data_IF_433694733819
#
_entry.id   IF_433694733819
#
_cell.length_a   1.000
_cell.length_b   1.000
_cell.length_c   1.000
_cell.angle_alpha   90.00
_cell.angle_beta   90.00
_cell.angle_gamma   90.00
#
_symmetry.space_group_name_H-M   'P 1'
#
loop_
_entity.id
_entity.type
_entity.pdbx_description
1 polymer ?
#
# COMPACT_ATOMS: atom_id res chain seq x y z
N UNK A 1 -58.65 -11.76 31.07
CA UNK A 1 -58.39 -13.04 30.45
C UNK A 1 -56.93 -12.72 29.52
N UNK A 2 -56.03 -13.28 30.07
CA UNK A 2 -54.27 -12.90 29.73
C UNK A 2 -54.37 -14.22 28.74
N UNK A 3 -53.83 -14.29 27.58
CA UNK A 3 -53.60 -15.46 27.39
C UNK A 3 -52.08 -15.45 27.24
N UNK A 4 -50.88 -16.73 27.73
CA UNK A 4 -49.36 -17.01 27.85
C UNK A 4 -49.20 -17.22 26.68
N UNK A 5 -48.45 -16.21 25.65
CA UNK A 5 -47.60 -16.97 24.35
C UNK A 5 -46.67 -17.10 24.78
N UNK A 6 -46.43 -18.54 24.56
CA UNK A 6 -45.30 -19.84 24.25
C UNK A 6 -44.05 -18.82 24.05
N UNK A 7 -43.10 -19.61 25.05
CA UNK A 7 -41.68 -19.92 24.94
C UNK A 7 -41.33 -20.57 24.02
N UNK A 8 -40.54 -19.84 23.10
CA UNK A 8 -39.79 -20.20 22.26
C UNK A 8 -38.59 -21.09 22.40
N UNK A 9 -38.14 -21.97 22.86
CA UNK A 9 -37.38 -23.33 23.06
C UNK A 9 -36.48 -23.10 21.50
N UNK A 10 -35.50 -22.75 21.46
CA UNK A 10 -34.53 -22.79 20.47
C UNK A 10 -33.93 -23.99 20.64
N UNK A 11 -34.48 -25.22 20.29
CA UNK A 11 -33.52 -26.31 20.21
C UNK A 11 -32.12 -26.66 18.99
N UNK A 12 -31.27 -26.06 19.63
CA UNK A 12 -30.45 -26.00 19.14
C UNK A 12 -29.75 -27.62 18.55
N UNK A 13 -30.42 -28.15 16.95
CA UNK A 13 -30.20 -29.58 16.92
C UNK A 13 -28.62 -30.03 17.06
N UNK A 14 -28.43 -31.07 17.72
CA UNK A 14 -27.58 -32.02 18.04
C UNK A 14 -26.72 -32.53 16.31
N UNK A 15 -27.30 -32.37 15.66
CA UNK A 15 -26.78 -32.65 14.50
C UNK A 15 -25.61 -31.57 13.91
N UNK A 16 -24.74 -31.38 15.28
CA UNK A 16 -23.52 -30.81 14.63
C UNK A 16 -22.87 -31.48 13.87
N UNK A 17 -23.16 -30.87 12.03
CA UNK A 17 -22.16 -31.22 11.31
C UNK A 17 -21.38 -31.57 11.20
N UNK A 18 -21.46 -33.08 10.81
CA UNK A 18 -20.99 -34.01 10.23
C UNK A 18 -19.92 -32.85 8.70
N UNK A 19 -18.51 -32.62 9.21
CA UNK A 19 -17.79 -32.21 8.73
C UNK A 19 -17.19 -32.78 7.43
N UNK A 20 -17.73 -32.84 6.03
CA UNK A 20 -17.70 -33.98 5.01
C UNK A 20 -16.19 -34.01 4.77
N UNK A 21 -15.58 -35.46 4.49
CA UNK A 21 -14.43 -36.19 4.56
C UNK A 21 -13.36 -35.14 3.20
N UNK A 22 -14.64 -34.41 2.66
CA UNK A 22 -13.75 -33.49 1.66
C UNK A 22 -12.99 -32.58 2.33
N UNK A 23 -14.17 -31.97 2.91
CA UNK A 23 -13.59 -30.40 4.31
C UNK A 23 -12.68 -31.18 5.16
N UNK A 24 -12.19 -32.16 5.43
CA UNK A 24 -11.43 -32.25 6.49
C UNK A 24 -9.96 -32.39 5.95
N UNK A 25 -9.97 -32.79 4.48
CA UNK A 25 -9.24 -33.44 3.49
C UNK A 25 -8.11 -31.94 3.11
N UNK A 26 -9.11 -30.18 2.45
CA UNK A 26 -8.77 -29.39 2.41
C UNK A 26 -8.25 -28.54 3.36
N UNK A 27 -9.36 -28.68 4.49
CA UNK A 27 -8.66 -28.31 5.87
C UNK A 27 -7.08 -28.46 6.30
N UNK A 28 -6.39 -30.15 5.86
CA UNK A 28 -5.35 -30.60 6.23
C UNK A 28 -4.04 -29.92 5.29
N UNK A 29 -4.99 -30.14 3.59
CA UNK A 29 -3.98 -29.08 3.19
C UNK A 29 -3.32 -28.19 3.03
N UNK A 30 -4.67 -27.00 3.39
CA UNK A 30 -4.59 -25.39 3.99
C UNK A 30 -3.29 -25.32 5.02
N UNK A 31 -3.43 -26.93 6.16
CA UNK A 31 -2.94 -26.32 7.13
C UNK A 31 -1.01 -26.74 6.78
N UNK A 32 -0.81 -27.38 5.79
CA UNK A 32 0.19 -28.22 5.47
C UNK A 32 1.00 -27.04 4.76
N UNK A 33 0.41 -26.41 3.60
CA UNK A 33 0.84 -25.48 3.27
C UNK A 33 0.90 -24.06 3.96
N UNK A 34 0.20 -24.00 4.64
CA UNK A 34 0.77 -22.94 5.86
C UNK A 34 1.82 -22.82 6.61
N UNK A 35 2.13 -24.54 7.35
CA UNK A 35 3.18 -24.92 7.88
C UNK A 35 4.33 -24.39 6.98
N UNK A 36 4.39 -24.51 5.96
CA UNK A 36 5.50 -24.60 4.68
C UNK A 36 6.15 -23.78 4.49
N UNK A 37 5.04 -22.56 4.50
CA UNK A 37 5.10 -21.04 4.40
C UNK A 37 5.92 -20.77 5.59
N UNK A 38 5.24 -20.89 6.79
CA UNK A 38 5.97 -20.50 8.03
C UNK A 38 7.10 -20.80 8.26
N UNK A 39 7.38 -22.21 7.83
CA UNK A 39 8.92 -22.24 8.35
C UNK A 39 9.89 -21.96 6.86
N UNK A 40 9.62 -21.94 5.87
CA UNK A 40 10.26 -20.81 4.95
C UNK A 40 10.64 -19.58 5.49
N UNK A 41 9.53 -18.72 5.77
CA UNK A 41 9.64 -17.39 6.58
C UNK A 41 10.65 -17.24 8.06
N UNK A 42 10.76 -18.68 8.68
CA UNK A 42 11.67 -18.77 9.92
C UNK A 42 12.91 -18.77 8.92
N UNK A 43 13.91 -19.54 7.58
CA UNK A 43 14.58 -19.77 7.31
C UNK A 43 15.11 -18.80 6.92
N UNK A 44 14.08 -17.89 6.13
CA UNK A 44 14.64 -16.20 5.30
C UNK A 44 15.06 -15.41 6.64
N UNK A 45 14.45 -15.59 7.69
CA UNK A 45 15.00 -14.80 9.00
C UNK A 45 15.79 -15.05 9.57
N UNK A 46 16.39 -16.09 9.81
CA UNK A 46 17.67 -17.16 9.83
C UNK A 46 18.64 -16.72 8.95
N UNK A 47 18.36 -16.90 7.75
CA UNK A 47 20.02 -16.04 6.65
C UNK A 47 19.55 -15.05 6.71
N UNK A 48 18.92 -13.76 7.06
CA UNK A 48 19.00 -12.00 7.31
C UNK A 48 19.56 -12.24 8.48
N UNK A 49 19.83 -12.99 9.69
CA UNK A 49 20.20 -12.40 10.86
C UNK A 49 21.69 -12.93 10.69
N UNK A 50 21.89 -14.11 9.73
CA UNK A 50 23.58 -14.37 9.83
C UNK A 50 24.36 -13.77 8.89
N UNK A 51 23.38 -12.88 7.68
CA UNK A 51 24.25 -12.10 6.66
C UNK A 51 24.90 -11.03 7.55
N UNK A 52 23.42 -9.88 8.53
CA UNK A 52 23.76 -8.98 9.20
C UNK A 52 25.27 -9.58 10.17
N UNK A 53 25.62 -10.50 10.41
CA UNK A 53 26.15 -10.77 11.42
C UNK A 53 27.56 -10.89 11.03
N UNK A 54 27.55 -11.45 9.86
CA UNK A 54 28.72 -11.46 8.45
C UNK A 54 29.61 -9.98 8.55
N UNK A 55 28.12 -9.08 8.20
CA UNK A 55 28.10 -7.64 7.67
C UNK A 55 28.84 -7.17 8.78
N UNK A 56 28.66 -6.88 10.25
CA UNK A 56 28.98 -6.90 11.68
C UNK A 56 30.30 -6.87 11.81
N UNK A 57 30.55 -8.29 11.50
CA UNK A 57 32.29 -8.76 11.36
C UNK A 57 33.28 -8.35 10.73
N UNK A 58 33.11 -8.26 9.43
CA UNK A 58 33.63 -7.66 8.20
C UNK A 58 33.94 -6.18 8.90
N UNK A 59 33.13 -5.24 9.27
CA UNK A 59 33.68 -3.78 9.42
C UNK A 59 34.21 -3.92 10.49
N UNK A 60 33.95 -4.82 11.96
CA UNK A 60 35.19 -4.63 12.75
C UNK A 60 36.57 -4.77 13.03
N UNK A 61 36.72 -5.74 11.61
CA UNK A 61 38.29 -6.08 11.18
C UNK A 61 38.71 -5.30 10.17
N UNK A 62 37.42 -4.36 9.71
CA UNK A 62 38.22 -3.44 8.65
C UNK A 62 38.57 -1.93 9.82
N UNK A 63 38.06 -1.77 10.64
CA UNK A 63 38.40 -0.60 12.01
C UNK A 63 39.93 -1.03 12.33
N UNK A 64 40.28 -1.93 12.58
CA UNK A 64 41.14 -2.62 13.29
C UNK A 64 42.07 -2.58 12.62
N UNK A 65 41.94 -2.49 10.82
CA UNK A 65 43.34 -2.28 10.32
C UNK A 65 44.16 -0.87 9.99
N UNK A 66 42.66 -0.02 9.55
CA UNK A 66 42.99 1.12 9.88
C UNK A 66 43.84 2.09 10.66
N UNK A 67 43.94 1.89 12.11
CA UNK A 67 44.21 2.50 13.22
C UNK A 67 45.90 1.85 13.34
N UNK A 68 46.50 2.48 12.00
CA UNK A 68 48.01 2.65 12.07
C UNK A 68 48.31 4.28 12.59
N UNK A 69 49.14 4.88 13.22
CA UNK A 69 49.35 6.09 13.75
C UNK A 69 50.19 6.94 12.56
N UNK A 70 49.34 7.44 11.28
CA UNK A 70 50.18 8.57 10.57
C UNK A 70 51.12 9.52 11.41
N UNK A 71 52.03 9.84 11.88
CA UNK A 71 51.99 11.55 12.22
C UNK A 71 51.70 12.83 10.82
N UNK A 72 51.13 13.60 11.21
CA UNK A 72 51.02 15.46 10.88
C UNK A 72 51.85 15.38 10.13
N UNK A 73 52.45 16.13 8.63
CA UNK A 73 53.15 16.97 8.39
C UNK A 73 52.56 17.77 7.54
N UNK A 74 53.31 18.86 7.07
CA UNK A 74 52.91 20.08 6.61
C UNK A 74 52.40 20.25 5.57
N UNK A 75 51.31 21.42 4.77
CA UNK A 75 51.14 21.56 3.77
C UNK A 75 52.11 22.66 2.91
N UNK A 76 52.28 22.17 1.68
CA UNK A 76 52.76 23.19 0.36
C UNK A 76 53.03 22.23 -0.86
N UNK A 77 52.67 22.56 -1.95
CA UNK A 77 53.06 22.64 -3.47
C UNK A 77 52.05 21.70 -4.70
N UNK A 78 51.27 22.55 -5.46
CA UNK A 78 51.19 21.91 -6.62
C UNK A 78 52.36 22.18 -7.63
N UNK A 79 52.49 21.45 -8.71
CA UNK A 79 52.17 20.87 -10.03
C UNK A 79 51.88 19.31 -10.78
N UNK A 80 51.02 20.33 -11.95
CA UNK A 80 50.95 19.30 -12.97
C UNK A 80 51.93 17.98 -13.43
N UNK A 81 50.90 17.41 -14.02
CA UNK A 81 50.94 16.78 -16.00
C UNK A 81 51.82 15.57 -15.55
N UNK A 82 51.23 14.16 -15.81
CA UNK A 82 51.72 13.81 -16.98
C UNK A 82 50.79 12.77 -17.21
N UNK A 83 50.65 12.36 -18.77
CA UNK A 83 50.04 11.12 -19.29
C UNK A 83 50.36 10.20 -19.19
N UNK A 84 49.71 8.77 -19.04
CA UNK A 84 50.34 7.81 -18.83
C UNK A 84 49.10 6.37 -19.64
N UNK A 85 49.32 5.86 -20.74
CA UNK A 85 48.69 5.11 -21.72
C UNK A 85 48.54 4.03 -20.59
N UNK A 86 47.32 3.06 -20.07
CA UNK A 86 47.33 1.27 -19.65
C UNK A 86 46.58 0.48 -19.88
N UNK A 87 46.94 0.00 -21.44
CA UNK A 87 45.47 -0.73 -21.72
C UNK A 87 45.42 -2.39 -21.32
N UNK A 88 44.61 -2.31 -20.41
CA UNK A 88 44.57 -4.30 -20.42
C UNK A 88 42.59 -4.24 -19.48
N UNK A 89 41.99 -5.46 -19.57
CA UNK A 89 41.63 -6.07 -20.69
C UNK A 89 40.20 -6.24 -20.33
N UNK A 90 39.06 -6.70 -21.49
CA UNK A 90 38.24 -7.26 -21.48
C UNK A 90 37.62 -8.33 -20.11
N UNK A 91 36.91 -7.25 -19.41
CA UNK A 91 35.89 -8.07 -18.77
C UNK A 91 34.40 -7.51 -18.84
N UNK A 92 33.45 -8.17 -18.67
CA UNK A 92 32.12 -8.25 -19.43
C UNK A 92 31.44 -7.65 -17.70
N UNK A 93 31.41 -6.54 -18.04
CA UNK A 93 30.15 -5.79 -16.57
C UNK A 93 28.90 -6.27 -16.55
N UNK A 94 28.10 -6.67 -15.70
CA UNK A 94 26.54 -6.93 -15.44
C UNK A 94 26.44 -5.81 -15.54
N UNK A 95 24.93 -6.07 -16.92
CA UNK A 95 23.96 -4.90 -17.22
C UNK A 95 23.18 -4.57 -16.22
N UNK A 96 23.38 -3.01 -15.90
CA UNK A 96 22.64 -2.41 -14.59
C UNK A 96 21.26 -2.48 -14.88
N UNK A 97 20.83 -3.32 -15.92
CA UNK A 97 19.17 -3.33 -15.60
C UNK A 97 18.67 -4.24 -14.56
N UNK A 98 19.66 -5.14 -13.77
CA UNK A 98 18.95 -5.83 -12.72
C UNK A 98 19.14 -5.33 -11.32
N UNK A 99 19.67 -4.35 -11.21
CA UNK A 99 20.62 -3.69 -9.63
C UNK A 99 19.08 -2.74 -9.17
N UNK A 100 18.21 -2.42 -10.11
CA UNK A 100 17.22 -1.46 -9.51
C UNK A 100 16.14 -2.05 -8.74
N UNK A 101 15.90 -3.53 -7.86
CA UNK A 101 14.98 -3.64 -6.83
C UNK A 101 14.91 -4.13 -5.63
N UNK A 102 16.41 -4.14 -5.59
CA UNK A 102 17.02 -4.38 -3.82
C UNK A 102 17.88 -3.74 -3.27
N UNK A 103 17.37 -2.91 -2.45
CA UNK A 103 17.84 -2.44 -1.17
C UNK A 103 16.77 -1.09 -0.69
N UNK A 104 15.56 -1.49 -0.34
CA UNK A 104 15.40 -0.37 0.98
C UNK A 104 15.45 -1.16 2.07
N UNK A 105 16.22 -0.27 3.20
CA UNK A 105 16.87 -0.43 4.29
C UNK A 105 15.66 -1.31 5.02
N UNK A 106 15.93 -2.36 5.57
CA UNK A 106 14.65 -3.09 6.64
C UNK A 106 14.63 -2.80 7.71
N UNK A 107 15.81 -1.97 8.59
CA UNK A 107 15.90 -1.44 9.56
C UNK A 107 14.82 -0.51 9.71
N UNK A 108 14.01 0.92 8.85
CA UNK A 108 13.23 1.31 9.16
C UNK A 108 12.31 1.44 9.90
N UNK A 109 11.96 2.23 10.98
CA UNK A 109 10.47 1.40 12.18
C UNK A 109 9.39 1.87 11.13
N UNK A 110 8.33 1.40 10.66
CA UNK A 110 7.63 1.06 9.95
C UNK A 110 6.29 2.37 10.63
N UNK A 111 6.28 2.02 11.76
CA UNK A 111 5.41 3.26 12.64
C UNK A 111 6.65 4.50 12.55
N UNK A 112 7.43 4.65 13.21
CA UNK A 112 8.47 5.90 12.69
C UNK A 112 8.30 6.42 11.38
N UNK A 113 8.23 5.85 10.13
CA UNK A 113 7.86 5.99 9.09
C UNK A 113 6.44 6.83 8.93
N UNK A 114 5.61 5.82 9.64
CA UNK A 114 4.25 6.38 9.03
C UNK A 114 4.12 7.64 9.90
N UNK A 115 4.77 7.93 11.34
CA UNK A 115 4.52 8.47 11.97
C UNK A 115 5.08 9.89 11.87
N UNK A 116 6.55 9.74 11.09
CA UNK A 116 6.86 10.71 9.85
C UNK A 116 6.33 11.41 8.28
N UNK A 117 6.00 10.18 7.47
CA UNK A 117 4.90 10.34 6.54
C UNK A 117 3.20 10.66 7.31
N UNK A 118 3.03 10.57 8.52
CA UNK A 118 1.67 11.45 9.07
C UNK A 118 2.40 12.41 9.60
N UNK A 119 3.19 13.28 9.27
CA UNK A 119 3.70 14.61 10.57
C UNK A 119 4.24 15.65 8.91
N UNK A 120 5.05 14.96 8.07
CA UNK A 120 5.61 15.12 6.63
C UNK A 120 4.65 15.45 5.93
N UNK A 121 4.14 14.22 5.48
CA UNK A 121 2.85 14.72 4.34
C UNK A 121 1.77 15.40 4.63
N UNK A 122 1.19 15.10 6.19
CA UNK A 122 0.02 16.07 6.52
C UNK A 122 0.22 16.92 7.61
N UNK A 123 1.07 17.81 7.35
CA UNK A 123 1.53 19.35 7.59
C UNK A 123 0.11 19.74 7.10
N UNK A 124 -0.98 19.87 6.85
CA UNK A 124 -2.25 20.46 6.52
C UNK A 124 -2.22 20.20 4.97
N UNK A 125 -1.74 19.80 4.37
CA UNK A 125 -2.50 19.35 3.08
C UNK A 125 -2.46 18.03 2.62
N UNK A 126 -3.60 17.66 2.83
CA UNK A 126 -4.09 16.42 1.70
C UNK A 126 -3.56 16.44 0.64
N UNK A 127 -3.04 15.94 -0.04
CA UNK A 127 -2.52 15.77 -1.62
C UNK A 127 -3.54 16.35 -2.38
N UNK A 128 -3.60 17.78 -3.32
CA UNK A 128 -4.11 18.20 -3.83
C UNK A 128 -4.71 17.27 -4.38
N UNK A 129 -6.01 17.82 -5.08
CA UNK A 129 -7.12 17.27 -5.65
C UNK A 129 -6.54 16.08 -6.75
N UNK A 130 -6.52 14.77 -7.57
CA UNK A 130 -5.44 14.35 -8.33
C UNK A 130 -5.74 14.48 -9.98
N UNK A 131 -4.43 15.21 -10.08
CA UNK A 131 -4.37 15.53 -11.70
C UNK A 131 -5.55 15.15 -12.40
N UNK A 132 -5.97 16.21 -13.06
CA UNK A 132 -7.34 16.01 -13.96
C UNK A 132 -6.85 15.05 -15.11
N UNK A 133 -7.49 13.91 -15.63
CA UNK A 133 -6.87 13.57 -17.23
C UNK A 133 -7.18 14.80 -17.83
N UNK A 134 -6.63 14.81 -18.36
CA UNK A 134 -6.63 15.65 -20.23
C UNK A 134 -7.56 15.11 -21.19
N UNK A 135 -8.71 15.87 -21.22
CA UNK A 135 -9.85 15.67 -21.98
C UNK A 135 -9.92 15.24 -23.39
N UNK A 136 -8.89 15.15 -23.60
CA UNK A 136 -8.30 15.13 -25.52
C UNK A 136 -7.74 13.51 -25.31
N UNK A 137 -7.90 12.82 -24.92
CA UNK A 137 -7.47 11.44 -24.79
C UNK A 137 -7.98 10.09 -25.84
N UNK A 138 -8.59 11.25 -26.58
CA UNK A 138 -9.55 10.45 -27.96
C UNK A 138 -8.04 10.13 -29.07
N UNK A 139 -6.86 11.49 -29.07
CA UNK A 139 -6.39 11.47 -30.39
C UNK A 139 -5.17 10.99 -30.20
N UNK A 140 -4.81 10.39 -29.16
CA UNK A 140 -3.22 9.41 -28.93
C UNK A 140 -3.39 8.30 -29.57
N UNK A 141 -1.88 7.61 -30.03
CA UNK A 141 -1.90 6.68 -30.18
C UNK A 141 -2.41 5.36 -28.88
N UNK A 142 -2.79 4.39 -29.07
CA UNK A 142 -3.19 3.52 -28.51
C UNK A 142 -2.12 3.23 -26.98
N UNK A 143 -0.75 2.93 -27.56
CA UNK A 143 -0.20 2.79 -26.77
C UNK A 143 0.32 3.89 -25.50
N UNK A 144 0.66 5.38 -26.54
CA UNK A 144 0.56 6.29 -25.61
C UNK A 144 -0.60 6.75 -24.73
N UNK A 145 -1.95 6.51 -24.99
CA UNK A 145 -2.94 6.50 -23.82
C UNK A 145 -2.78 5.59 -23.30
N UNK A 146 -2.06 4.33 -23.30
CA UNK A 146 -2.26 3.54 -22.55
C UNK A 146 -0.94 3.69 -21.26
N UNK A 147 0.21 4.40 -21.17
CA UNK A 147 1.18 4.98 -21.16
C UNK A 147 0.40 6.24 -20.05
N UNK A 148 -0.10 7.01 -20.27
CA UNK A 148 -0.65 7.78 -19.98
C UNK A 148 -1.66 7.35 -18.51
N UNK A 149 -2.55 6.60 -18.78
CA UNK A 149 -3.14 5.86 -18.07
C UNK A 149 -2.73 4.82 -16.90
N UNK A 150 -1.58 4.33 -17.52
CA UNK A 150 -0.72 3.64 -16.59
C UNK A 150 -0.40 4.97 -15.61
N UNK A 151 0.56 5.49 -15.80
CA UNK A 151 1.19 6.58 -15.36
C UNK A 151 0.39 7.46 -13.90
N UNK A 152 -1.17 7.61 -14.71
CA UNK A 152 -2.15 8.26 -13.74
C UNK A 152 -2.65 7.16 -12.64
N UNK A 153 -2.53 5.99 -12.84
CA UNK A 153 -3.03 5.30 -12.01
C UNK A 153 -1.90 4.71 -10.71
N UNK A 154 -0.99 4.91 -11.14
CA UNK A 154 0.41 5.03 -10.39
C UNK A 154 0.24 5.82 -9.25
N UNK A 155 0.24 7.03 -9.66
CA UNK A 155 0.03 8.65 -8.85
C UNK A 155 -0.91 8.48 -7.84
N UNK A 156 -2.38 7.78 -8.59
CA UNK A 156 -3.54 7.10 -8.00
C UNK A 156 -3.25 6.42 -6.57
N UNK A 157 -2.67 5.69 -7.01
CA UNK A 157 -1.97 4.59 -6.07
C UNK A 157 -1.36 5.13 -4.66
N UNK A 158 -0.68 6.55 -5.09
CA UNK A 158 0.60 6.25 -4.65
C UNK A 158 0.40 7.19 -2.98
N UNK A 159 -1.14 8.07 -3.41
CA UNK A 159 -1.97 9.14 -2.37
C UNK A 159 -1.16 9.18 -1.38
N UNK A 160 -1.82 7.22 -0.93
CA UNK A 160 -1.35 7.27 0.77
C UNK A 160 -0.81 5.88 1.41
N UNK A 161 0.74 6.17 0.24
CA UNK A 161 1.74 5.17 0.11
C UNK A 161 1.78 4.21 -0.82
N UNK A 162 1.06 3.74 -1.46
CA UNK A 162 0.72 2.50 -2.18
C UNK A 162 -0.43 1.43 -1.42
N UNK A 163 -1.65 1.14 -2.47
CA UNK A 163 -2.32 0.42 -1.94
C UNK A 163 -2.60 -0.49 -0.94
N UNK A 164 -1.24 -1.36 -0.91
CA UNK A 164 -0.94 -2.46 0.05
C UNK A 164 -0.74 -2.01 1.32
N UNK A 165 -0.96 -0.23 1.67
CA UNK A 165 -0.69 0.00 3.03
C UNK A 165 -1.90 0.74 3.26
N UNK A 166 -3.01 1.21 2.15
CA UNK A 166 -4.24 1.43 2.19
C UNK A 166 -5.08 0.84 3.45
N UNK A 167 -5.29 -0.08 3.94
CA UNK A 167 -6.20 -0.61 4.87
C UNK A 167 -6.12 0.13 5.99
N UNK A 168 -4.41 0.38 6.44
CA UNK A 168 -4.32 1.07 7.97
C UNK A 168 -3.98 2.62 7.80
N UNK A 169 -3.59 2.94 6.08
CA UNK A 169 -3.68 4.46 6.64
C UNK A 169 -4.57 4.84 6.20
N UNK A 170 -6.05 4.36 6.27
CA UNK A 170 -7.22 4.93 5.86
C UNK A 170 -7.58 5.31 7.22
N UNK A 171 -7.34 4.16 8.17
CA UNK A 171 -7.87 4.13 9.63
C UNK A 171 -7.07 5.23 10.28
N UNK A 172 -5.83 5.58 10.10
CA UNK A 172 -4.92 6.31 10.87
C UNK A 172 -5.25 7.77 10.74
N UNK A 173 -5.85 8.13 8.94
CA UNK A 173 -6.19 9.42 8.61
C UNK A 173 -7.98 9.93 8.94
N UNK A 174 -8.62 8.34 9.35
CA UNK A 174 -9.71 8.73 9.77
C UNK A 174 -9.55 8.90 11.35
N UNK A 175 -8.73 8.59 12.48
CA UNK A 175 -8.76 9.11 13.91
C UNK A 175 -8.46 9.86 13.78
N UNK A 176 -7.50 10.45 13.17
CA UNK A 176 -6.41 12.12 12.87
C UNK A 176 -7.61 12.64 13.08
N UNK A 177 -7.98 13.18 11.96
CA UNK A 177 -9.52 13.53 11.67
C UNK A 177 -10.59 13.78 12.67
N UNK A 178 -10.58 12.65 13.44
CA UNK A 178 -11.33 12.20 14.51
C UNK A 178 -10.87 13.28 15.57
N UNK A 179 -9.59 12.83 16.08
CA UNK A 179 -8.54 13.51 17.15
C UNK A 179 -8.58 14.94 16.99
N UNK A 180 -8.54 15.52 16.18
CA UNK A 180 -7.70 16.54 15.92
C UNK A 180 -8.92 17.67 16.67
N UNK A 181 -7.81 18.27 17.54
CA UNK A 181 -9.22 19.63 17.93
C UNK A 181 -8.70 21.09 17.83
N UNK A 182 -7.84 21.29 16.91
CA UNK A 182 -6.85 21.93 16.63
C UNK A 182 -7.56 23.08 15.48
N UNK A 183 -8.91 22.51 15.07
CA UNK A 183 -9.76 23.66 14.05
C UNK A 183 -10.52 24.48 15.08
N UNK A 184 -10.82 25.75 15.14
CA UNK A 184 -11.48 26.42 15.81
C UNK A 184 -12.97 26.73 15.11
N UNK A 185 -13.18 26.22 13.65
CA UNK A 185 -14.49 26.22 13.19
C UNK A 185 -15.39 24.97 12.25
N UNK A 186 -14.62 24.19 12.83
CA UNK A 186 -14.90 22.65 12.18
C UNK A 186 -15.12 21.82 13.29
N UNK A 187 -16.48 20.89 13.45
CA UNK A 187 -16.60 19.93 14.51
C UNK A 187 -15.59 18.71 14.10
N UNK A 188 -15.72 17.83 14.85
CA UNK A 188 -14.89 16.81 14.90
C UNK A 188 -15.92 15.57 13.81
N UNK A 189 -17.23 15.62 13.55
CA UNK A 189 -18.03 15.01 12.93
C UNK A 189 -17.49 15.55 11.62
N UNK A 190 -17.92 16.68 11.04
CA UNK A 190 -17.46 17.50 10.00
C UNK A 190 -16.39 17.06 9.14
N UNK A 191 -15.37 17.46 9.84
CA UNK A 191 -13.96 16.50 9.15
C UNK A 191 -14.18 15.12 8.81
N UNK A 192 -14.27 14.42 9.72
CA UNK A 192 -14.56 12.98 9.19
C UNK A 192 -15.44 12.68 7.93
N UNK A 193 -16.31 13.61 8.37
CA UNK A 193 -17.29 13.70 6.98
C UNK A 193 -16.82 14.16 5.85
N UNK A 194 -15.46 15.19 5.89
CA UNK A 194 -15.21 15.42 4.95
C UNK A 194 -14.11 14.20 4.08
N UNK A 195 -12.85 13.91 5.07
CA UNK A 195 -12.37 12.65 5.26
C UNK A 195 -13.23 11.45 4.02
N UNK A 196 -13.99 10.97 4.87
CA UNK A 196 -15.02 10.15 3.88
C UNK A 196 -15.40 10.48 2.42
N UNK A 197 -15.47 11.64 2.45
CA UNK A 197 -15.66 12.54 0.98
C UNK A 197 -15.03 12.47 0.06
N UNK A 198 -13.64 12.91 0.73
CA UNK A 198 -12.25 12.83 0.31
C UNK A 198 -12.28 11.16 -0.34
N UNK A 199 -12.25 10.45 0.57
CA UNK A 199 -11.97 8.85 0.35
C UNK A 199 -12.90 8.36 -0.87
N UNK A 200 -14.12 9.06 -1.20
CA UNK A 200 -14.98 8.78 -2.02
C UNK A 200 -14.83 9.57 -3.36
N UNK A 201 -14.42 10.39 -3.39
CA UNK A 201 -14.09 11.07 -4.67
C UNK A 201 -13.06 10.06 -5.30
N UNK A 202 -12.06 9.93 -3.72
CA UNK A 202 -10.95 8.90 -5.12
C UNK A 202 -11.06 7.88 -5.60
N UNK A 203 -11.85 7.24 -4.69
CA UNK A 203 -12.59 5.93 -5.56
C UNK A 203 -13.40 6.15 -6.50
N UNK A 204 -14.01 7.45 -6.90
CA UNK A 204 -14.27 7.70 -8.25
C UNK A 204 -13.75 8.07 -9.31
N UNK A 205 -12.62 9.11 -8.79
CA UNK A 205 -11.24 8.68 -9.80
C UNK A 205 -10.84 7.83 -10.51
N UNK A 206 -10.72 6.62 -9.27
CA UNK A 206 -10.07 4.85 -9.81
C UNK A 206 -11.05 4.25 -10.83
N UNK A 207 -12.25 4.31 -10.45
CA UNK A 207 -13.26 4.11 -11.16
C UNK A 207 -12.83 4.37 -12.80
N UNK A 208 -12.99 5.96 -12.56
CA UNK A 208 -13.09 6.32 -13.87
C UNK A 208 -11.62 5.97 -14.52
N UNK A 209 -10.44 6.02 -14.08
CA UNK A 209 -9.46 5.49 -14.76
C UNK A 209 -9.20 4.09 -15.06
N UNK A 210 -10.36 3.09 -14.16
CA UNK A 210 -10.37 1.45 -14.66
C UNK A 210 -11.28 1.56 -15.87
N UNK A 211 -12.27 2.79 -16.25
CA UNK A 211 -12.98 2.44 -17.04
C UNK A 211 -12.40 2.60 -18.10
N UNK A 212 -11.56 4.15 -18.19
CA UNK A 212 -10.76 4.31 -19.69
C UNK A 212 -9.71 3.12 -19.89
N UNK A 213 -9.30 2.82 -18.50
CA UNK A 213 -8.08 1.24 -19.23
C UNK A 213 -8.81 0.16 -19.31
N UNK A 214 -10.39 -0.11 -19.84
CA UNK A 214 -11.48 -1.27 -20.08
C UNK A 214 -11.65 -0.43 -21.76
N UNK A 215 -11.29 0.43 -21.86
CA UNK A 215 -11.90 0.96 -23.36
C UNK A 215 -10.96 1.27 -24.35
N UNK A 216 -9.68 1.22 -24.00
CA UNK A 216 -8.42 1.45 -24.69
C UNK A 216 -8.62 0.50 -26.13
N UNK A 217 -9.12 0.65 -26.99
CA UNK A 217 -8.96 0.58 -28.29
C UNK A 217 -7.89 0.55 -29.37
N UNK A 218 -7.49 0.17 -29.88
CA UNK A 218 -6.64 0.54 -31.33
C UNK A 218 -5.49 -0.36 -31.85
N UNK A 219 -4.41 -0.19 -32.49
CA UNK A 219 -3.92 -1.74 -33.24
C UNK A 219 -2.63 -1.54 -31.83
N UNK A 220 -2.59 -2.99 -31.62
CA UNK A 220 -1.78 -4.24 -30.93
C UNK A 220 -0.50 -3.15 -31.80
N UNK A 221 0.68 -3.59 -30.68
CA UNK A 221 2.19 -4.31 -31.75
C UNK A 221 2.17 -5.82 -32.15
N UNK A 222 3.02 -5.47 -33.27
CA UNK A 222 3.23 -7.03 -34.05
C UNK A 222 4.03 -7.75 -33.56
N UNK A 223 4.74 -7.18 -32.52
CA UNK A 223 5.72 -7.91 -31.79
C UNK A 223 4.88 -8.58 -30.98
N UNK A 224 5.00 -9.91 -30.74
CA UNK A 224 4.60 -11.10 -29.86
C UNK A 224 4.91 -10.77 -28.50
N UNK A 225 6.40 -10.03 -28.04
CA UNK A 225 6.44 -9.66 -26.61
C UNK A 225 6.44 -8.74 -25.92
N UNK A 226 6.16 -7.24 -26.99
CA UNK A 226 5.71 -6.27 -26.82
C UNK A 226 4.37 -6.34 -26.53
N UNK A 227 3.90 -7.51 -26.95
CA UNK A 227 2.00 -7.62 -26.74
C UNK A 227 2.09 -8.49 -25.30
N UNK A 228 2.31 -9.26 -25.39
CA UNK A 228 2.79 -10.04 -23.17
C UNK A 228 3.55 -8.72 -22.20
N UNK A 229 4.23 -7.98 -22.68
CA UNK A 229 4.83 -7.05 -21.59
C UNK A 229 3.05 -6.16 -21.81
N UNK A 230 3.09 -5.54 -22.78
CA UNK A 230 1.85 -4.63 -22.77
C UNK A 230 0.32 -4.99 -22.21
N UNK A 231 -0.23 -6.55 -22.06
CA UNK A 231 -0.73 -7.38 -21.54
C UNK A 231 -0.71 -7.42 -20.26
N UNK A 232 0.68 -7.73 -19.77
CA UNK A 232 1.02 -7.61 -18.33
C UNK A 232 0.76 -6.60 -17.53
N UNK A 233 1.31 -5.69 -18.40
CA UNK A 233 1.09 -4.12 -17.57
C UNK A 233 -0.39 -3.92 -16.97
N UNK A 234 -1.32 -3.77 -18.29
CA UNK A 234 -2.54 -3.68 -18.47
C UNK A 234 -3.46 -4.11 -17.06
N UNK A 235 -3.19 -5.73 -17.28
CA UNK A 235 -3.89 -6.81 -16.62
C UNK A 235 -3.20 -6.13 -14.58
N UNK A 236 -1.89 -5.82 -14.36
CA UNK A 236 -1.39 -5.35 -13.23
C UNK A 236 -2.10 -4.23 -12.86
N UNK A 237 -2.32 -3.20 -13.72
CA UNK A 237 -2.83 -1.85 -13.76
C UNK A 237 -4.37 -1.92 -13.10
N UNK A 238 -4.94 -3.09 -13.93
CA UNK A 238 -6.66 -3.15 -13.36
C UNK A 238 -6.30 -3.83 -12.53
N UNK A 239 -5.86 -4.83 -11.99
CA UNK A 239 -6.15 -5.43 -10.48
C UNK A 239 -5.51 -4.33 -9.37
N UNK A 240 -4.90 -3.49 -9.47
CA UNK A 240 -4.02 -2.38 -8.76
C UNK A 240 -5.32 -1.59 -8.38
N UNK A 241 -5.64 -1.20 -9.51
CA UNK A 241 -7.23 -0.16 -9.78
C UNK A 241 -8.48 -0.79 -8.92
N UNK A 242 -8.69 -1.91 -9.20
CA UNK A 242 -9.64 -2.86 -8.58
C UNK A 242 -9.73 -2.98 -7.20
N UNK A 243 -8.27 -3.16 -6.84
CA UNK A 243 -7.99 -4.15 -5.20
C UNK A 243 -7.95 -2.40 -4.60
N UNK A 244 -7.63 -1.04 -4.55
CA UNK A 244 -7.53 0.11 -4.55
C UNK A 244 -9.20 0.62 -4.05
N UNK A 245 -9.77 0.31 -5.02
CA UNK A 245 -11.35 0.59 -5.04
C UNK A 245 -12.16 0.05 -4.12
N UNK A 246 -12.47 -1.33 -3.87
CA UNK A 246 -12.32 -2.13 -3.09
C UNK A 246 -12.24 -1.84 -1.83
N UNK A 247 -11.09 -1.96 -1.69
CA UNK A 247 -10.12 -1.46 -0.29
C UNK A 247 -10.96 0.00 0.29
N UNK A 248 -11.09 1.05 -0.23
CA UNK A 248 -11.63 2.19 -0.24
C UNK A 248 -13.44 2.07 0.16
N UNK A 249 -13.92 0.95 -0.97
CA UNK A 249 -15.61 1.14 -0.44
C UNK A 249 -15.82 0.47 0.84
N UNK A 250 -15.23 -0.61 0.89
CA UNK A 250 -14.87 -1.45 2.13
C UNK A 250 -14.44 -0.70 3.39
N UNK A 251 -13.70 0.14 3.58
CA UNK A 251 -13.11 0.90 4.70
C UNK A 251 -13.99 2.13 5.09
N UNK A 252 -14.60 2.99 3.59
CA UNK A 252 -15.64 3.71 4.06
C UNK A 252 -16.79 3.16 4.62
N UNK A 253 -17.50 2.27 4.19
CA UNK A 253 -18.45 1.43 4.85
C UNK A 253 -18.36 0.77 6.08
N UNK A 254 -16.92 0.69 6.77
CA UNK A 254 -16.50 0.56 7.81
C UNK A 254 -17.11 1.40 8.85
N UNK A 255 -16.37 3.07 8.17
CA UNK A 255 -15.88 3.80 9.26
C UNK A 255 -17.66 4.25 9.32
N UNK A 256 -18.43 4.58 8.38
CA UNK A 256 -19.70 5.21 8.28
C UNK A 256 -20.44 3.94 9.58
N UNK A 257 -19.95 2.65 10.25
CA UNK A 257 -20.41 1.92 10.88
C UNK A 257 -20.27 2.71 12.38
N UNK A 258 -18.75 2.75 12.19
CA UNK A 258 -18.15 3.35 13.12
C UNK A 258 -18.67 4.49 14.11
N UNK A 259 -18.98 5.99 13.04
CA UNK A 259 -19.08 6.92 13.32
C UNK A 259 -20.55 7.15 14.14
N UNK A 260 -21.82 5.46 13.96
CA UNK A 260 -23.03 5.81 14.57
C UNK A 260 -22.61 5.12 15.80
N UNK A 261 -21.00 4.26 15.92
CA UNK A 261 -21.24 3.87 17.27
C UNK A 261 -20.15 4.65 18.43
N UNK A 262 -19.42 5.77 17.98
CA UNK A 262 -18.41 6.23 18.78
C UNK A 262 -19.29 7.56 19.66
N UNK A 263 -20.25 8.17 19.34
CA UNK A 263 -21.40 8.37 19.91
C UNK A 263 -22.25 6.98 21.09
N UNK A 264 -21.80 7.01 21.92
CA UNK A 264 -22.26 6.51 23.32
C UNK A 264 -24.03 6.92 23.50
N UNK A 265 -24.34 7.60 22.80
CA UNK A 265 -26.07 8.09 22.92
C UNK A 265 -26.99 7.59 21.73
N UNK A 266 -28.10 6.60 22.26
CA UNK A 266 -29.12 6.25 20.90
C UNK A 266 -29.98 7.29 20.72
N UNK A 267 -29.23 8.56 20.12
CA UNK A 267 -29.75 9.17 18.92
C UNK A 267 -30.18 8.75 17.71
N UNK A 268 -29.53 7.77 16.92
CA UNK A 268 -29.62 7.48 15.35
C UNK A 268 -31.11 6.53 15.47
N UNK A 269 -31.39 5.66 16.54
CA UNK A 269 -33.19 4.84 16.49
C UNK A 269 -33.82 6.22 16.50
N UNK A 270 -33.67 7.22 17.24
CA UNK A 270 -34.93 8.59 17.41
C UNK A 270 -34.70 9.38 16.18
N UNK A 271 -34.04 9.25 14.84
CA UNK A 271 -33.80 9.92 14.29
C UNK A 271 -34.39 9.23 12.81
N UNK A 272 -33.93 7.76 13.00
CA UNK A 272 -33.89 6.83 11.77
C UNK A 272 -35.56 6.01 12.04
N UNK A 273 -36.29 6.52 13.47
CA UNK A 273 -37.54 5.97 13.39
C UNK A 273 -38.90 7.27 13.49
N UNK A 274 -38.32 8.50 13.43
CA UNK A 274 -39.35 9.51 12.96
C UNK A 274 -39.72 9.94 14.29
N UNK A 275 -39.65 9.45 15.45
CA UNK A 275 -40.03 10.22 16.82
C UNK A 275 -39.91 11.63 17.04
N UNK A 276 -40.85 12.33 16.68
CA UNK A 276 -40.73 13.95 17.10
C UNK A 276 -40.98 13.17 18.90
N UNK A 277 -39.88 14.23 19.07
CA UNK A 277 -40.02 14.29 21.03
C UNK A 277 -41.37 15.57 21.22
N UNK A 278 -42.23 14.69 21.62
CA UNK A 278 -43.33 16.16 22.50
C UNK A 278 -42.69 15.86 23.76
#
# INVERSE_FOLDING_TARGET
MVSPGASGHIGVDPNTRKISKSMKYQMANRDSVNRKNAERNRQKRLQVKKEKQAIKEKMNTAATQNSSPSEPKSPFNIPARAQGDARAPSGTLPTDSERFWLEIPTDYDIKHLQKELATECFGSHIPEAPVPLPEELVDFPYFDRFLIIWEHSKQWASIWGGISVWPESLEVLFTTAAATQQAPQASSEERTHEFMLQAMTHAEHGKSLLRLLQNIEGILPSETRALKLLWKMHTDTAVMLATGIATIDARVSVMKKHQFTIEGTGQLDRFMLGERSV
#
